data_IF_109568083856
#
_entry.id   IF_109568083856
#
_cell.length_a   1.000
_cell.length_b   1.000
_cell.length_c   1.000
_cell.angle_alpha   90.00
_cell.angle_beta   90.00
_cell.angle_gamma   90.00
#
_symmetry.space_group_name_H-M   'P 1'
#
loop_
_entity.id
_entity.type
_entity.pdbx_description
1 polymer ?
#
# COMPACT_ATOMS: atom_id res chain seq x y z
N UNK A 1 -29.75 -68.37 57.47
CA UNK A 1 -29.53 -67.05 57.29
C UNK A 1 -28.76 -66.52 56.39
N UNK A 2 -29.80 -66.59 54.96
CA UNK A 2 -28.86 -66.22 53.45
C UNK A 2 -28.56 -64.75 53.79
N UNK A 3 -27.60 -64.00 52.86
CA UNK A 3 -27.35 -62.80 53.22
C UNK A 3 -27.95 -62.34 51.27
N UNK A 4 -29.10 -61.87 51.29
CA UNK A 4 -29.26 -61.64 50.11
C UNK A 4 -28.17 -60.19 49.39
N UNK A 5 -26.96 -60.77 48.86
CA UNK A 5 -25.90 -59.70 48.35
C UNK A 5 -26.43 -59.32 46.39
N UNK A 6 -27.23 -58.12 46.71
CA UNK A 6 -27.73 -57.87 46.00
C UNK A 6 -26.56 -57.18 45.15
N UNK A 7 -26.05 -57.80 43.82
CA UNK A 7 -24.98 -57.18 42.89
C UNK A 7 -25.61 -56.10 42.28
N UNK A 8 -25.59 -55.02 43.02
CA UNK A 8 -25.53 -53.72 42.05
C UNK A 8 -24.31 -53.66 40.69
N UNK A 9 -25.09 -53.88 39.45
CA UNK A 9 -24.38 -53.75 38.41
C UNK A 9 -24.82 -52.24 38.00
N UNK A 10 -23.32 -51.66 38.70
CA UNK A 10 -23.62 -49.71 38.07
C UNK A 10 -22.96 -49.72 36.87
N UNK A 11 -23.45 -49.67 35.45
CA UNK A 11 -23.28 -49.28 34.42
C UNK A 11 -22.14 -47.95 34.40
N UNK A 12 -20.86 -48.15 34.31
CA UNK A 12 -20.41 -46.51 34.19
C UNK A 12 -20.87 -45.71 33.20
N UNK A 13 -21.90 -43.98 32.83
CA UNK A 13 -22.05 -44.04 31.70
C UNK A 13 -20.68 -42.95 30.97
N UNK A 14 -20.13 -43.72 29.74
CA UNK A 14 -19.22 -43.13 29.27
C UNK A 14 -19.88 -41.81 28.19
N UNK A 15 -19.49 -40.50 28.58
CA UNK A 15 -20.20 -39.69 27.90
C UNK A 15 -18.91 -39.34 26.57
N UNK A 16 -19.47 -39.71 25.40
CA UNK A 16 -18.36 -40.03 24.18
C UNK A 16 -19.19 -38.21 23.81
N UNK A 17 -18.49 -37.56 23.86
CA UNK A 17 -18.28 -36.36 23.11
C UNK A 17 -17.82 -36.10 21.52
N UNK A 18 -19.11 -36.41 20.63
CA UNK A 18 -18.47 -36.33 19.69
C UNK A 18 -17.31 -35.65 19.37
N UNK A 19 -16.06 -35.54 18.66
CA UNK A 19 -15.53 -34.46 18.29
C UNK A 19 -16.64 -33.96 16.61
N UNK A 20 -16.89 -32.52 16.97
CA UNK A 20 -16.97 -31.91 15.95
C UNK A 20 -15.94 -31.80 14.41
N UNK A 21 -16.37 -32.28 13.39
CA UNK A 21 -15.17 -32.34 12.46
C UNK A 21 -15.73 -31.68 11.28
N UNK A 22 -16.58 -30.96 10.87
CA UNK A 22 -17.05 -29.62 10.08
C UNK A 22 -16.90 -28.37 10.46
N UNK A 23 -15.77 -27.95 9.70
CA UNK A 23 -15.46 -26.81 9.03
C UNK A 23 -16.39 -25.68 9.02
N UNK A 24 -16.36 -24.93 9.25
CA UNK A 24 -17.02 -23.20 9.19
C UNK A 24 -17.44 -22.82 7.83
N UNK A 25 -18.11 -22.31 7.54
CA UNK A 25 -18.97 -21.18 6.01
C UNK A 25 -17.10 -20.35 5.70
N UNK A 26 -16.78 -19.95 4.81
CA UNK A 26 -15.59 -18.98 4.83
C UNK A 26 -16.17 -17.41 4.71
N UNK A 27 -15.68 -17.07 5.10
CA UNK A 27 -16.07 -15.05 5.48
C UNK A 27 -16.49 -15.06 3.24
N UNK A 28 -17.45 -13.85 3.94
CA UNK A 28 -18.25 -13.35 2.25
C UNK A 28 -17.58 -11.95 2.20
N UNK A 29 -17.92 -10.92 1.42
CA UNK A 29 -17.39 -9.98 0.86
C UNK A 29 -16.20 -9.11 1.76
N UNK A 30 -15.03 -9.57 1.54
CA UNK A 30 -14.19 -9.33 1.86
C UNK A 30 -13.67 -8.57 1.33
N UNK A 31 -12.99 -7.39 1.70
CA UNK A 31 -12.59 -6.34 1.18
C UNK A 31 -11.75 -5.44 2.09
N UNK A 32 -10.62 -4.18 1.13
CA UNK A 32 -10.05 -3.09 2.06
C UNK A 32 -11.49 -2.09 2.07
N UNK A 33 -11.55 -1.55 3.37
CA UNK A 33 -12.25 -0.56 3.37
C UNK A 33 -11.60 0.89 2.69
N UNK A 34 -13.13 1.80 1.81
CA UNK A 34 -13.33 2.29 1.37
C UNK A 34 -12.40 3.88 1.71
N UNK A 35 -12.06 3.47 3.02
CA UNK A 35 -11.40 5.19 3.87
C UNK A 35 -10.04 4.88 3.78
N UNK A 36 -9.67 3.83 2.96
CA UNK A 36 -8.26 3.44 2.89
C UNK A 36 -7.93 3.43 0.79
N UNK A 37 -9.18 4.27 0.38
CA UNK A 37 -8.38 4.81 -1.40
C UNK A 37 -7.63 5.34 -1.18
N UNK A 38 -6.31 5.00 -2.40
CA UNK A 38 -5.29 5.87 -2.65
C UNK A 38 -5.46 7.73 -2.20
N UNK A 39 -6.32 8.09 -2.88
CA UNK A 39 -6.66 9.82 -2.43
C UNK A 39 -7.30 10.36 -0.92
N UNK A 40 -8.25 9.63 -0.37
CA UNK A 40 -8.21 9.37 0.79
C UNK A 40 -7.32 9.38 1.85
N UNK A 41 -6.56 8.24 1.58
CA UNK A 41 -5.50 7.52 2.62
C UNK A 41 -4.31 8.66 2.81
N UNK A 42 -3.52 9.46 1.80
CA UNK A 42 -2.59 10.80 1.64
C UNK A 42 -3.49 12.05 1.56
N UNK A 43 -4.47 11.97 1.79
CA UNK A 43 -5.05 13.47 2.21
C UNK A 43 -4.39 14.86 3.37
N UNK A 44 -4.19 13.87 4.17
CA UNK A 44 -3.57 14.67 5.27
C UNK A 44 -2.51 13.81 5.69
N UNK A 45 -1.77 12.96 5.35
CA UNK A 45 -0.27 12.12 5.33
C UNK A 45 0.93 13.03 5.02
N UNK A 46 1.38 13.07 6.02
CA UNK A 46 3.37 13.99 5.15
C UNK A 46 3.85 13.38 4.33
N UNK A 47 4.56 13.78 3.58
CA UNK A 47 5.54 13.08 2.36
C UNK A 47 6.78 12.03 3.01
N UNK A 48 7.00 12.49 4.12
CA UNK A 48 8.18 11.63 4.84
C UNK A 48 7.16 10.09 5.40
N UNK A 49 5.88 10.47 5.32
CA UNK A 49 5.10 8.82 6.18
C UNK A 49 5.71 7.98 5.77
N UNK A 50 6.07 6.99 6.87
CA UNK A 50 6.77 6.06 6.51
C UNK A 50 5.50 4.81 7.24
N UNK A 51 5.41 5.25 7.99
CA UNK A 51 3.96 4.17 8.76
C UNK A 51 2.77 3.75 8.08
N UNK A 52 2.53 3.04 7.32
CA UNK A 52 1.21 2.84 6.84
C UNK A 52 0.33 1.67 7.47
N UNK A 53 -1.03 1.58 6.93
CA UNK A 53 -1.68 0.68 7.67
C UNK A 53 -2.87 0.30 6.19
N UNK A 54 -3.42 -1.00 6.56
CA UNK A 54 -4.41 -1.38 5.62
C UNK A 54 -5.31 -1.97 6.94
N UNK A 55 -6.73 -1.56 6.14
CA UNK A 55 -7.79 -2.03 6.85
C UNK A 55 -9.35 -2.95 6.12
N UNK A 56 -8.61 -4.34 6.54
CA UNK A 56 -9.43 -5.36 5.93
C UNK A 56 -11.06 -5.44 6.38
N UNK A 57 -11.71 -6.20 5.72
CA UNK A 57 -13.47 -6.18 6.51
C UNK A 57 -14.38 -7.17 5.93
N UNK A 58 -15.25 -7.74 6.51
CA UNK A 58 -15.66 -8.92 5.68
C UNK A 58 -16.99 -8.89 6.84
N UNK A 59 -17.97 -9.77 6.09
CA UNK A 59 -18.97 -10.29 6.55
C UNK A 59 -19.15 -11.95 6.72
N UNK A 60 -20.22 -11.81 7.43
CA UNK A 60 -20.77 -13.33 7.77
C UNK A 60 -21.73 -13.73 6.75
N UNK A 61 -21.92 -14.81 7.12
CA UNK A 61 -23.42 -15.27 6.19
C UNK A 61 -24.39 -15.89 6.83
N UNK A 62 -25.62 -15.38 6.86
CA UNK A 62 -26.55 -16.30 8.00
C UNK A 62 -26.89 -17.50 7.73
N UNK A 63 -26.20 -18.14 7.51
CA UNK A 63 -26.21 -19.45 7.33
C UNK A 63 -25.82 -20.52 8.82
N UNK A 64 -26.62 -22.00 8.70
CA UNK A 64 -26.16 -22.74 9.96
C UNK A 64 -24.62 -22.88 10.16
N UNK A 65 -23.57 -22.95 8.84
CA UNK A 65 -22.14 -23.82 8.96
C UNK A 65 -21.70 -21.62 9.42
N UNK A 66 -22.53 -21.21 9.57
CA UNK A 66 -21.54 -19.58 10.08
C UNK A 66 -21.76 -19.47 11.84
N UNK A 67 -22.54 -20.45 12.19
CA UNK A 67 -23.26 -20.20 13.64
C UNK A 67 -21.75 -20.59 14.79
N UNK A 68 -21.18 -21.55 14.51
CA UNK A 68 -19.98 -21.71 15.08
C UNK A 68 -18.70 -21.43 14.88
N UNK A 69 -18.27 -20.13 14.01
CA UNK A 69 -17.44 -19.67 14.14
C UNK A 69 -17.45 -18.95 15.31
N UNK A 70 -16.18 -18.89 15.28
CA UNK A 70 -15.40 -18.21 16.72
C UNK A 70 -14.25 -17.62 16.54
N UNK A 71 -13.00 -17.50 15.57
CA UNK A 71 -12.35 -16.39 14.94
C UNK A 71 -12.03 -16.53 13.68
N UNK A 72 -11.53 -15.81 13.41
CA UNK A 72 -10.82 -15.47 11.59
C UNK A 72 -9.19 -15.57 12.01
N UNK A 73 -8.71 -16.25 10.68
CA UNK A 73 -7.18 -16.11 10.53
C UNK A 73 -7.24 -15.23 9.45
N UNK A 74 -5.98 -14.42 9.62
CA UNK A 74 -5.67 -13.51 8.48
C UNK A 74 -4.21 -13.61 8.17
N UNK A 75 -4.38 -13.93 6.68
CA UNK A 75 -3.74 -14.45 5.88
C UNK A 75 -2.68 -13.36 4.73
N UNK A 76 -1.22 -13.08 5.26
CA UNK A 76 -1.04 -12.29 4.36
C UNK A 76 0.20 -12.36 3.70
N UNK A 77 0.44 -11.77 2.11
CA UNK A 77 1.54 -11.81 1.68
C UNK A 77 1.67 -10.35 1.20
N UNK A 78 3.57 -10.55 1.19
CA UNK A 78 4.12 -8.86 1.01
C UNK A 78 4.14 -8.68 -0.92
N UNK A 79 4.35 -10.14 -1.69
CA UNK A 79 4.79 -10.66 -3.42
C UNK A 79 3.19 -9.79 -3.66
N UNK A 80 1.98 -10.06 -3.28
CA UNK A 80 0.86 -10.46 -3.31
C UNK A 80 0.06 -12.01 -4.40
N UNK A 81 1.20 -12.80 -4.42
CA UNK A 81 1.09 -14.13 -5.32
C UNK A 81 1.37 -15.20 -4.30
N UNK A 82 1.96 -15.38 -3.80
CA UNK A 82 2.28 -16.57 -2.73
C UNK A 82 3.01 -16.12 -1.50
N UNK A 83 3.38 -17.31 -0.58
CA UNK A 83 3.74 -17.08 0.53
C UNK A 83 3.09 -16.24 1.45
N UNK A 84 1.99 -16.96 1.57
CA UNK A 84 0.90 -16.46 2.58
C UNK A 84 1.10 -16.90 4.01
N UNK A 85 1.47 -16.16 5.05
CA UNK A 85 1.90 -16.02 6.40
C UNK A 85 0.31 -15.49 7.08
N UNK A 86 0.19 -16.49 8.06
CA UNK A 86 -0.92 -16.17 9.31
C UNK A 86 -0.23 -15.10 10.30
N UNK A 87 -0.94 -13.86 9.67
CA UNK A 87 0.09 -12.61 11.05
C UNK A 87 -1.33 -11.95 11.70
N UNK A 88 -2.48 -13.07 12.43
CA UNK A 88 -3.43 -12.58 13.02
C UNK A 88 -4.30 -13.58 13.33
N UNK A 89 -4.97 -13.95 14.40
CA UNK A 89 -6.19 -14.27 14.76
C UNK A 89 -7.27 -13.65 15.45
N UNK A 90 -8.62 -13.19 14.76
CA UNK A 90 -9.16 -12.17 15.62
C UNK A 90 -10.98 -12.53 15.68
N UNK A 91 -11.61 -12.21 16.45
CA UNK A 91 -13.22 -12.49 16.50
C UNK A 91 -14.17 -11.60 16.19
N UNK A 92 -13.19 -10.46 15.54
CA UNK A 92 -13.75 -9.19 15.07
C UNK A 92 -14.25 -9.47 13.30
N UNK A 93 -14.80 -8.73 12.84
CA UNK A 93 -15.40 -8.83 11.12
C UNK A 93 -14.39 -7.90 10.43
N UNK A 94 -13.34 -7.65 10.96
CA UNK A 94 -12.28 -6.42 10.55
C UNK A 94 -10.91 -6.94 11.43
N UNK A 95 -9.92 -6.55 10.76
CA UNK A 95 -8.29 -6.49 10.89
C UNK A 95 -7.55 -4.95 10.35
N UNK A 96 -6.87 -4.39 11.21
CA UNK A 96 -5.85 -2.98 11.05
C UNK A 96 -4.82 -4.28 10.72
N UNK A 97 -3.79 -3.97 9.86
CA UNK A 97 -2.64 -4.62 9.59
C UNK A 97 -1.61 -3.21 9.61
N UNK A 98 -0.82 -2.66 10.99
CA UNK A 98 -0.32 -1.68 11.24
C UNK A 98 1.10 -2.13 11.11
N UNK A 99 1.84 -0.93 10.99
CA UNK A 99 3.44 -0.56 10.71
C UNK A 99 3.90 -1.11 9.31
N UNK A 100 2.90 -1.32 8.86
CA UNK A 100 3.72 -1.66 7.38
C UNK A 100 4.51 -0.63 6.62
N UNK A 101 5.94 -0.94 6.12
CA UNK A 101 6.64 -0.31 5.17
C UNK A 101 6.04 0.46 3.91
N UNK A 102 5.25 -0.28 3.47
CA UNK A 102 4.29 0.66 2.04
C UNK A 102 3.00 -0.44 2.12
N UNK A 103 1.87 0.24 1.43
CA UNK A 103 0.55 -0.70 1.14
C UNK A 103 0.35 -2.05 0.77
N UNK A 104 1.67 -2.31 -0.06
CA UNK A 104 1.09 -3.31 -1.47
C UNK A 104 1.23 -4.89 -0.62
N UNK A 105 0.58 -5.53 -1.00
CA UNK A 105 0.55 -7.33 -0.72
C UNK A 105 -0.81 -7.57 -1.03
N UNK A 106 -1.18 -8.87 -0.33
CA UNK A 106 -2.44 -9.78 -0.46
C UNK A 106 -2.72 -10.27 0.64
N UNK A 107 -4.48 -10.03 1.01
CA UNK A 107 -4.51 -11.16 1.88
C UNK A 107 -6.03 -12.16 1.70
N UNK A 108 -6.02 -12.81 2.36
CA UNK A 108 -7.04 -13.97 2.54
C UNK A 108 -7.01 -13.83 3.91
N UNK A 109 -8.71 -14.77 4.05
CA UNK A 109 -9.04 -15.14 5.70
C UNK A 109 -9.96 -16.08 5.24
N UNK A 110 -9.75 -17.40 6.90
CA UNK A 110 -10.32 -17.97 7.02
C UNK A 110 -11.31 -17.90 8.19
N UNK A 111 -11.96 -19.01 8.59
CA UNK A 111 -13.00 -19.17 9.51
C UNK A 111 -12.51 -20.02 10.75
N UNK A 112 -12.48 -20.23 11.68
CA UNK A 112 -12.28 -21.30 12.41
C UNK A 112 -13.29 -21.40 13.84
N UNK A 113 -13.70 -22.51 13.62
CA UNK A 113 -14.56 -23.07 14.34
C UNK A 113 -14.09 -23.33 16.49
N UNK A 114 -15.09 -23.23 17.35
CA UNK A 114 -14.21 -23.72 18.88
C UNK A 114 -13.01 -25.34 18.76
N UNK A 115 -13.93 -26.39 17.63
CA UNK A 115 -13.30 -27.41 17.78
C UNK A 115 -11.54 -27.52 17.13
N UNK A 116 -11.82 -26.38 16.42
CA UNK A 116 -10.32 -25.97 16.05
C UNK A 116 -10.57 -26.48 13.99
N UNK A 117 -11.59 -26.54 13.84
CA UNK A 117 -11.66 -27.08 12.02
C UNK A 117 -11.74 -25.84 11.77
N UNK A 118 -10.71 -25.13 10.81
CA UNK A 118 -10.88 -24.43 9.70
C UNK A 118 -11.42 -24.54 8.50
N UNK A 119 -12.46 -23.37 8.06
CA UNK A 119 -12.64 -23.13 6.58
C UNK A 119 -11.84 -23.43 5.51
N UNK A 120 -12.52 -23.45 4.04
CA UNK A 120 -11.70 -23.21 3.09
C UNK A 120 -10.92 -21.15 3.09
N UNK A 121 -10.44 -21.11 2.14
CA UNK A 121 -10.17 -19.59 2.03
C UNK A 121 -11.47 -18.74 1.76
N UNK A 122 -11.18 -17.57 1.86
CA UNK A 122 -11.93 -16.14 1.14
C UNK A 122 -11.22 -16.32 -0.33
N UNK A 123 -12.03 -15.59 -0.82
CA UNK A 123 -11.58 -14.72 -2.13
C UNK A 123 -9.94 -14.00 -1.44
N UNK A 124 -8.85 -14.21 -2.55
CA UNK A 124 -7.66 -12.89 -2.03
C UNK A 124 -8.14 -11.82 -2.49
N UNK A 125 -7.80 -10.92 -1.94
CA UNK A 125 -7.68 -9.31 -2.23
C UNK A 125 -6.49 -8.99 -2.58
N UNK A 126 -6.04 -7.95 -2.98
CA UNK A 126 -5.04 -7.41 -3.52
C UNK A 126 -4.93 -6.14 -3.17
N UNK A 127 -3.93 -5.50 -2.41
CA UNK A 127 -3.95 -3.64 -2.23
C UNK A 127 -2.42 -3.42 -3.22
N UNK A 128 -2.17 -2.69 -3.96
CA UNK A 128 -1.24 -2.01 -4.87
C UNK A 128 -0.89 -1.01 -3.56
N UNK A 129 0.23 -0.10 -3.88
CA UNK A 129 1.16 1.31 -3.26
C UNK A 129 0.19 2.15 -4.21
N UNK A 130 0.03 3.29 -3.44
CA UNK A 130 -0.90 3.97 -4.48
C UNK A 130 0.30 5.33 -4.99
N UNK A 131 1.02 4.82 -6.17
CA UNK A 131 1.85 5.65 -6.65
C UNK A 131 2.48 7.10 -7.32
N UNK A 132 2.94 7.73 -6.84
CA UNK A 132 2.76 9.38 -7.18
C UNK A 132 4.12 9.86 -7.65
N UNK A 133 4.07 10.97 -8.55
CA UNK A 133 4.99 11.44 -9.14
C UNK A 133 4.51 12.76 -10.16
N UNK A 134 4.22 14.00 -9.21
CA UNK A 134 4.16 15.04 -10.27
C UNK A 134 5.44 16.54 -10.11
N UNK A 135 4.95 17.16 -11.72
CA UNK A 135 6.09 17.83 -11.36
C UNK A 135 4.91 18.70 -11.91
N UNK A 136 5.53 20.44 -11.37
CA UNK A 136 5.62 21.87 -11.45
C UNK A 136 5.27 22.53 -13.15
N UNK A 137 4.83 23.45 -13.44
CA UNK A 137 5.36 23.43 -14.59
C UNK A 137 5.65 25.31 -15.07
N UNK A 138 5.82 25.71 -13.51
CA UNK A 138 6.67 26.85 -13.49
C UNK A 138 7.62 26.88 -12.72
N UNK A 139 8.64 27.28 -12.52
CA UNK A 139 9.43 27.72 -11.40
C UNK A 139 10.97 29.18 -11.48
N UNK A 140 10.93 29.37 -10.63
CA UNK A 140 11.48 30.97 -10.42
C UNK A 140 12.66 31.32 -10.14
N UNK A 141 14.06 30.42 -10.41
CA UNK A 141 15.83 30.25 -10.20
C UNK A 141 16.19 31.51 -9.85
N UNK A 142 15.45 32.14 -8.53
CA UNK A 142 16.19 33.72 -8.47
C UNK A 142 16.78 33.75 -6.96
N UNK A 143 17.17 32.79 -6.21
CA UNK A 143 17.89 32.72 -5.20
C UNK A 143 16.67 33.40 -4.04
N UNK A 144 15.51 33.31 -4.14
CA UNK A 144 14.80 34.13 -3.02
C UNK A 144 14.37 32.90 -2.00
N UNK A 145 14.78 31.46 -1.99
CA UNK A 145 14.66 30.28 -1.36
C UNK A 145 13.16 29.63 -1.77
N UNK A 146 12.54 30.54 -2.48
CA UNK A 146 10.92 29.63 -3.14
C UNK A 146 11.12 29.34 -4.49
N UNK A 147 10.53 28.29 -5.27
CA UNK A 147 10.48 27.89 -6.53
C UNK A 147 11.88 28.26 -7.51
N UNK A 148 13.34 27.91 -6.33
CA UNK A 148 14.29 28.06 -6.99
C UNK A 148 15.27 27.11 -7.88
N UNK A 149 13.82 25.82 -7.86
CA UNK A 149 14.74 24.72 -8.55
C UNK A 149 13.27 23.86 -9.57
N UNK A 150 13.12 23.10 -10.39
CA UNK A 150 12.39 22.41 -10.74
C UNK A 150 12.43 21.17 -10.04
N UNK A 151 11.44 20.65 -9.23
CA UNK A 151 11.52 19.27 -8.60
C UNK A 151 10.12 19.09 -8.29
N UNK A 152 9.44 17.67 -7.71
CA UNK A 152 8.57 16.95 -7.56
C UNK A 152 7.99 17.87 -6.47
N UNK A 153 6.70 18.37 -5.97
CA UNK A 153 5.84 18.81 -5.18
C UNK A 153 6.53 18.26 -3.80
N UNK A 154 7.07 18.87 -3.05
CA UNK A 154 7.97 18.21 -2.18
C UNK A 154 7.09 19.18 -0.62
N UNK A 155 6.70 18.89 0.57
CA UNK A 155 6.29 19.81 1.47
C UNK A 155 7.32 19.12 3.29
N UNK A 156 7.61 20.13 3.83
CA UNK A 156 8.32 19.54 4.83
C UNK A 156 7.82 19.82 5.83
N UNK A 157 6.04 20.29 6.06
CA UNK A 157 5.28 20.22 6.83
C UNK A 157 5.33 21.71 7.22
N UNK A 158 5.74 22.87 7.18
CA UNK A 158 6.18 24.25 7.29
C UNK A 158 4.91 24.74 6.78
N UNK A 159 4.37 24.10 5.43
CA UNK A 159 3.21 25.54 4.52
C UNK A 159 2.05 24.40 5.14
N UNK A 160 1.37 25.79 5.92
CA UNK A 160 -0.40 25.53 6.13
C UNK A 160 -1.07 25.86 4.69
N UNK A 161 -1.68 24.87 4.35
CA UNK A 161 -2.92 24.77 3.48
C UNK A 161 -1.77 23.99 1.84
N UNK A 162 -1.23 22.82 2.13
CA UNK A 162 -0.22 21.84 1.10
C UNK A 162 -1.21 20.77 0.95
N UNK A 163 -1.40 20.43 0.24
CA UNK A 163 -2.36 19.00 -0.34
C UNK A 163 -1.29 18.08 -0.74
N UNK A 164 -0.92 17.41 0.70
CA UNK A 164 0.28 16.55 1.23
C UNK A 164 0.22 15.15 -0.30
N UNK A 165 -1.55 14.97 -0.42
CA UNK A 165 -1.58 14.53 -2.02
C UNK A 165 -1.12 14.48 -2.88
N UNK A 166 -0.33 15.39 -3.38
CA UNK A 166 0.87 16.02 -4.15
C UNK A 166 2.57 15.22 -4.09
N UNK A 167 2.10 14.53 -3.13
CA UNK A 167 3.98 14.43 -2.91
C UNK A 167 4.31 12.90 -3.35
N UNK A 168 5.59 12.98 -4.11
CA UNK A 168 6.10 11.66 -4.47
C UNK A 168 5.75 10.38 -3.30
N UNK A 169 5.36 9.39 -3.78
CA UNK A 169 5.21 8.81 -3.45
C UNK A 169 5.48 7.16 -3.97
N UNK A 170 6.49 6.47 -3.59
CA UNK A 170 6.34 4.61 -4.28
C UNK A 170 7.15 4.69 -5.23
N UNK A 171 8.13 5.94 -5.40
CA UNK A 171 9.00 5.58 -6.66
C UNK A 171 10.50 5.29 -6.35
N UNK A 172 10.40 4.38 -7.03
CA UNK A 172 12.06 3.70 -7.26
C UNK A 172 13.13 4.67 -8.04
N UNK A 173 12.91 4.86 -9.35
CA UNK A 173 13.76 5.39 -9.46
C UNK A 173 13.11 6.76 -10.78
N UNK A 174 13.77 7.67 -11.18
CA UNK A 174 13.63 9.22 -12.52
C UNK A 174 14.73 9.04 -13.12
N UNK A 175 14.38 8.83 -14.48
CA UNK A 175 15.11 9.16 -15.86
C UNK A 175 14.62 10.49 -16.07
N UNK A 176 15.12 11.74 -16.77
CA UNK A 176 14.60 12.46 -16.85
C UNK A 176 15.13 13.26 -18.15
N UNK A 177 15.20 14.08 -18.76
CA UNK A 177 15.58 14.82 -20.02
C UNK A 177 14.63 16.04 -20.64
N UNK A 178 15.30 17.38 -20.40
CA UNK A 178 14.53 18.30 -20.61
C UNK A 178 15.51 19.37 -22.05
N UNK A 179 14.19 19.44 -22.74
CA UNK A 179 14.90 19.88 -24.28
C UNK A 179 14.30 21.31 -24.44
N UNK A 180 15.03 22.38 -25.25
CA UNK A 180 14.41 23.56 -25.49
C UNK A 180 13.49 23.60 -26.78
N UNK A 181 13.17 24.58 -26.76
CA UNK A 181 11.96 24.83 -28.00
C UNK A 181 12.51 24.35 -29.57
N UNK A 182 13.93 24.24 -29.67
CA UNK A 182 14.53 23.90 -31.03
C UNK A 182 15.02 22.20 -30.94
N UNK A 183 14.41 21.27 -29.68
CA UNK A 183 14.88 19.75 -29.20
C UNK A 183 16.41 19.70 -28.55
N UNK A 184 16.95 20.53 -28.49
CA UNK A 184 17.99 20.62 -27.98
C UNK A 184 18.03 20.25 -26.46
N UNK A 185 18.86 19.13 -25.85
CA UNK A 185 18.82 18.90 -24.79
C UNK A 185 19.67 20.01 -23.77
N UNK A 186 19.01 20.48 -22.67
CA UNK A 186 19.36 21.35 -22.12
C UNK A 186 20.32 20.77 -20.17
N UNK A 187 19.14 19.42 -20.28
CA UNK A 187 19.56 19.20 -18.41
C UNK A 187 19.11 17.68 -18.84
N UNK A 188 20.11 16.95 -18.01
CA UNK A 188 18.99 15.38 -17.93
C UNK A 188 19.30 14.97 -16.40
N UNK A 189 18.14 14.09 -15.99
CA UNK A 189 18.99 13.89 -14.38
C UNK A 189 18.70 12.01 -14.41
N UNK A 190 19.16 11.33 -13.72
CA UNK A 190 19.11 9.97 -13.52
C UNK A 190 19.22 9.39 -12.14
N UNK A 191 18.50 9.10 -11.35
CA UNK A 191 18.61 9.19 -10.10
C UNK A 191 19.28 7.88 -9.20
N UNK A 192 19.21 6.88 -10.49
CA UNK A 192 20.26 6.07 -10.34
C UNK A 192 21.72 6.59 -10.02
N UNK A 193 22.11 7.13 -11.03
CA UNK A 193 23.37 7.63 -10.99
C UNK A 193 23.77 9.09 -10.10
N UNK A 194 22.39 9.70 -9.87
CA UNK A 194 22.80 11.18 -8.74
C UNK A 194 21.83 10.63 -7.78
N UNK A 195 22.26 9.76 -6.55
CA UNK A 195 22.01 9.21 -5.29
C UNK A 195 21.91 10.31 -4.46
N UNK A 196 22.29 11.14 -4.79
CA UNK A 196 22.63 13.01 -3.45
C UNK A 196 21.03 13.47 -3.52
N UNK A 197 20.03 14.01 -5.15
CA UNK A 197 19.17 14.65 -5.14
C UNK A 197 17.92 13.05 -5.05
N UNK A 198 18.72 11.79 -5.45
CA UNK A 198 17.84 10.94 -5.74
C UNK A 198 16.34 11.27 -6.85
N UNK A 199 15.79 11.02 -6.43
CA UNK A 199 13.64 10.94 -7.00
C UNK A 199 13.49 12.64 -7.05
N UNK A 200 14.14 13.46 -6.31
CA UNK A 200 14.23 15.05 -6.47
C UNK A 200 15.48 15.51 -7.82
N UNK A 201 14.46 16.06 -8.74
CA UNK A 201 15.61 16.27 -10.26
C UNK A 201 16.65 17.69 -9.59
N UNK A 202 15.62 18.80 -8.61
CA UNK A 202 16.33 19.70 -8.38
C UNK A 202 17.16 20.43 -9.50
N UNK A 203 16.49 20.78 -10.52
CA UNK A 203 17.19 21.89 -11.67
C UNK A 203 17.07 23.27 -11.26
N UNK A 204 18.10 23.57 -11.39
CA UNK A 204 18.14 25.10 -10.91
C UNK A 204 18.33 26.12 -12.30
N UNK A 205 17.64 25.46 -13.17
CA UNK A 205 17.58 26.43 -14.94
C UNK A 205 18.91 26.78 -15.65
N UNK A 206 19.95 25.57 -15.17
CA UNK A 206 20.76 25.89 -15.74
C UNK A 206 21.25 25.12 -16.50
N UNK A 207 22.17 25.35 -17.57
CA UNK A 207 22.52 23.72 -18.53
C UNK A 207 23.62 23.11 -17.88
N UNK A 208 23.88 21.86 -18.72
CA UNK A 208 25.25 20.83 -18.38
C UNK A 208 26.62 22.35 -18.40
N UNK A 209 26.78 23.02 -19.15
CA UNK A 209 28.05 23.88 -18.34
C UNK A 209 27.77 24.83 -17.37
N UNK A 210 26.96 24.75 -16.46
CA UNK A 210 26.51 25.82 -15.65
C UNK A 210 25.99 27.00 -16.05
N UNK A 211 25.61 27.35 -17.64
CA UNK A 211 25.35 28.68 -18.00
C UNK A 211 23.78 28.76 -17.98
N UNK A 212 23.02 29.66 -17.41
CA UNK A 212 22.04 30.01 -17.21
C UNK A 212 21.33 30.11 -18.19
N UNK A 213 20.10 29.47 -18.43
CA UNK A 213 19.15 29.34 -19.38
C UNK A 213 18.10 30.56 -19.58
N UNK A 214 17.79 31.16 -20.68
CA UNK A 214 16.82 31.99 -20.64
C UNK A 214 14.99 31.74 -19.62
N UNK A 215 14.57 33.13 -19.48
CA UNK A 215 13.24 32.91 -19.90
C UNK A 215 12.31 32.63 -20.91
N UNK A 216 12.20 31.32 -20.70
CA UNK A 216 11.24 30.21 -21.90
C UNK A 216 10.31 29.70 -21.68
N UNK A 217 10.05 28.58 -21.86
CA UNK A 217 9.12 27.39 -22.16
C UNK A 217 10.14 26.33 -22.74
N UNK A 218 10.22 25.13 -21.72
CA UNK A 218 11.08 23.61 -21.80
C UNK A 218 10.46 22.71 -22.15
N UNK A 219 10.89 21.41 -22.55
CA UNK A 219 9.83 20.04 -22.65
C UNK A 219 10.82 19.33 -21.76
N UNK A 220 9.84 18.02 -21.33
CA UNK A 220 10.36 17.17 -20.50
C UNK A 220 10.02 15.88 -21.17
N UNK A 221 10.70 14.96 -20.69
CA UNK A 221 10.43 13.25 -21.21
C UNK A 221 11.07 12.65 -19.62
N UNK A 222 10.04 12.43 -18.55
CA UNK A 222 10.44 11.96 -17.74
C UNK A 222 9.99 9.91 -17.37
N UNK A 223 10.92 9.21 -17.26
CA UNK A 223 10.42 7.79 -16.94
C UNK A 223 10.55 7.72 -15.73
N UNK A 224 9.47 7.16 -15.09
CA UNK A 224 9.37 6.64 -13.63
C UNK A 224 9.30 5.61 -13.15
N UNK A 225 10.14 5.26 -12.36
CA UNK A 225 9.85 3.70 -12.24
C UNK A 225 8.99 3.65 -10.60
N UNK A 226 7.79 3.29 -10.47
CA UNK A 226 7.01 3.29 -9.25
C UNK A 226 7.53 1.43 -8.76
N UNK A 227 7.46 1.44 -6.97
CA UNK A 227 6.79 0.20 -6.49
C UNK A 227 6.03 -0.13 -6.16
N UNK A 228 5.71 -0.80 -7.18
CA UNK A 228 4.12 -1.57 -7.18
C UNK A 228 3.91 -3.22 -7.61
N UNK A 229 2.93 -3.99 -7.41
CA UNK A 229 2.48 -5.38 -7.32
C UNK A 229 2.27 -5.70 -8.93
N UNK A 230 2.11 -5.04 -9.76
CA UNK A 230 1.55 -5.07 -10.97
C UNK A 230 2.60 -4.26 -11.83
N UNK A 231 3.86 -5.46 -11.93
CA UNK A 231 5.02 -4.77 -12.43
C UNK A 231 4.73 -4.22 -14.34
N UNK A 232 3.84 -4.58 -14.84
CA UNK A 232 3.61 -3.74 -16.08
C UNK A 232 2.88 -2.23 -15.78
N UNK A 233 2.43 -1.81 -14.54
CA UNK A 233 2.33 -0.45 -14.77
C UNK A 233 3.68 0.35 -13.48
N UNK A 234 4.74 -0.47 -13.67
CA UNK A 234 5.71 -0.02 -12.52
C UNK A 234 6.71 0.96 -13.38
N UNK A 235 6.68 1.22 -14.71
CA UNK A 235 7.24 2.30 -15.49
C UNK A 235 5.97 3.30 -16.07
N UNK A 236 6.25 4.14 -15.89
CA UNK A 236 5.41 5.52 -16.52
C UNK A 236 6.59 7.06 -17.10
N UNK A 237 5.93 6.82 -18.33
CA UNK A 237 6.54 7.58 -19.28
C UNK A 237 5.90 8.77 -18.86
N UNK A 238 6.60 10.02 -18.74
CA UNK A 238 5.36 11.34 -18.03
C UNK A 238 5.99 12.23 -19.34
N UNK A 239 5.38 13.09 -20.00
CA UNK A 239 5.75 14.21 -20.70
C UNK A 239 5.11 15.52 -20.26
N UNK A 240 5.93 16.46 -20.78
CA UNK A 240 5.16 17.77 -20.00
C UNK A 240 5.90 18.71 -20.31
N UNK A 241 5.65 20.13 -20.05
CA UNK A 241 6.53 21.61 -19.87
C UNK A 241 7.15 22.15 -19.17
N UNK A 242 7.85 22.84 -19.04
CA UNK A 242 8.16 23.81 -17.70
C UNK A 242 8.44 25.16 -18.04
N UNK A 243 8.09 26.15 -18.03
CA UNK A 243 8.73 27.87 -17.84
C UNK A 243 9.37 28.09 -16.94
N UNK A 244 10.64 28.83 -17.00
CA UNK A 244 11.22 29.68 -16.27
C UNK A 244 11.29 30.95 -16.36
N UNK A 245 11.13 31.43 -15.18
CA UNK A 245 10.42 32.91 -14.91
C UNK A 245 11.74 33.51 -14.27
N UNK A 246 12.28 34.61 -14.67
CA UNK A 246 13.28 35.27 -14.37
C UNK A 246 13.19 36.54 -13.55
#
# INVERSE_FOLDING_TARGET
LESNDLLLNSSQKICAQTNDLTPPCPPVNFKISDQYSCDYYFFDKSCDEKDFENRIEWSSVDEECFLDTKFFNIYFSDNGYNNFDNIATTSNNYFVHKNLTNLKGAYFITALDRSGNESIPSDTIRRDNCPKYLLPNVFTPNGDGKNDFFTPFYTDGSITNFNYGNCPRFVRSVNISIVDRTGKQVFSHDSEEDTLNGIYINWDGKNSSGKELPSDTYYYIATVTFDVLNLDESVKEIKGWVQILR
#
